data_IF_235892333132
#
_entry.id   IF_235892333132
#
_cell.length_a   1.000
_cell.length_b   1.000
_cell.length_c   1.000
_cell.angle_alpha   90.00
_cell.angle_beta   90.00
_cell.angle_gamma   90.00
#
_symmetry.space_group_name_H-M   'P 1'
#
loop_
_entity.id
_entity.type
_entity.pdbx_description
1 polymer ?
#
# COMPACT_ATOMS: atom_id res chain seq x y z
N UNK A 1 0.58 -11.63 -17.02
CA UNK A 1 1.69 -10.80 -15.61
C UNK A 1 1.46 -9.34 -15.66
N UNK A 2 0.32 -8.65 -15.26
CA UNK A 2 0.62 -7.01 -15.83
C UNK A 2 1.39 -6.34 -14.52
N UNK A 3 2.28 -5.59 -15.05
CA UNK A 3 3.29 -5.45 -14.31
C UNK A 3 2.52 -4.12 -13.23
N UNK A 4 2.66 -4.45 -12.31
CA UNK A 4 2.66 -3.19 -10.88
C UNK A 4 3.42 -2.05 -11.17
N UNK A 5 2.40 -1.26 -11.83
CA UNK A 5 3.14 -0.07 -12.40
C UNK A 5 3.80 0.89 -11.04
N UNK A 6 5.07 0.40 -10.49
CA UNK A 6 6.00 1.20 -9.69
C UNK A 6 6.24 2.57 -10.39
N UNK A 7 5.36 3.83 -9.76
CA UNK A 7 5.83 5.54 -9.80
C UNK A 7 6.86 5.25 -9.27
N UNK A 8 8.09 6.58 -9.64
CA UNK A 8 9.52 6.38 -9.74
C UNK A 8 9.78 6.45 -7.60
N UNK A 9 8.63 7.03 -7.38
CA UNK A 9 8.22 7.10 -5.69
C UNK A 9 8.75 6.09 -4.55
N UNK A 10 8.90 4.43 -5.28
CA UNK A 10 8.45 3.81 -4.63
C UNK A 10 6.91 3.00 -4.26
N UNK A 11 5.91 4.04 -4.24
CA UNK A 11 4.48 3.59 -4.12
C UNK A 11 4.14 2.51 -4.93
N UNK A 12 3.70 1.41 -4.69
CA UNK A 12 2.61 0.04 -5.26
C UNK A 12 1.47 0.26 -5.10
N UNK A 13 1.09 0.12 -6.06
CA UNK A 13 -1.03 0.17 -6.35
C UNK A 13 -1.35 -0.79 -6.15
N UNK A 14 -2.69 -1.18 -5.84
CA UNK A 14 -2.98 -2.90 -5.76
C UNK A 14 -3.35 -3.16 -7.81
N UNK A 15 -3.18 -4.22 -7.64
CA UNK A 15 -3.21 -4.97 -8.99
C UNK A 15 -4.55 -5.13 -9.57
N UNK A 16 -5.36 -5.13 -8.31
CA UNK A 16 -6.97 -5.22 -8.61
C UNK A 16 -7.58 -3.82 -9.02
N UNK A 17 -6.84 -2.43 -8.97
CA UNK A 17 -7.25 -1.71 -9.47
C UNK A 17 -7.42 -1.14 -11.04
N UNK A 18 -8.21 -0.56 -11.60
CA UNK A 18 -8.25 -0.52 -12.99
C UNK A 18 -8.64 1.32 -12.99
N UNK A 19 -8.76 1.90 -11.99
CA UNK A 19 -9.30 3.09 -12.15
C UNK A 19 -8.55 4.26 -11.73
N UNK A 20 -7.13 4.03 -12.36
CA UNK A 20 -6.40 5.16 -12.78
C UNK A 20 -5.84 6.07 -11.52
N UNK A 21 -5.84 5.26 -10.68
CA UNK A 21 -5.46 6.40 -9.76
C UNK A 21 -6.63 7.02 -8.07
N UNK A 22 -7.36 5.70 -8.31
CA UNK A 22 -8.55 5.53 -7.21
C UNK A 22 -8.36 4.45 -6.41
N UNK A 23 -6.90 3.89 -5.46
CA UNK A 23 -6.47 3.28 -5.08
C UNK A 23 -6.25 3.20 -4.16
N UNK A 24 -5.84 2.53 -3.05
CA UNK A 24 -4.85 2.25 -1.65
C UNK A 24 -3.51 2.09 -2.57
N UNK A 25 -2.13 2.51 -2.14
CA UNK A 25 -1.09 2.71 -2.29
C UNK A 25 -0.23 1.76 -1.06
N UNK A 26 0.89 1.41 -1.01
CA UNK A 26 1.86 1.20 0.08
C UNK A 26 3.23 0.88 -1.22
N UNK A 27 4.03 1.39 0.64
CA UNK A 27 5.49 1.30 -0.32
C UNK A 27 6.27 0.00 0.98
N UNK A 28 6.45 -1.09 -0.19
CA UNK A 28 7.42 -2.03 0.35
C UNK A 28 8.58 -2.24 0.55
N UNK A 29 9.24 -1.38 0.17
CA UNK A 29 10.50 -0.96 0.18
C UNK A 29 10.60 0.06 1.89
N UNK A 30 10.09 0.80 1.65
CA UNK A 30 10.04 1.41 3.30
C UNK A 30 9.70 0.48 4.61
N UNK A 31 8.47 -0.54 3.85
CA UNK A 31 8.42 -1.65 4.98
C UNK A 31 9.33 -2.39 5.39
N UNK A 32 10.72 -3.26 3.84
CA UNK A 32 11.28 -3.72 4.29
C UNK A 32 12.66 -3.40 5.51
N UNK A 33 12.32 -2.05 5.02
CA UNK A 33 14.03 -1.35 6.05
C UNK A 33 13.73 -1.07 7.26
N UNK A 34 12.60 -0.61 7.28
CA UNK A 34 12.07 0.23 8.53
C UNK A 34 10.99 -0.06 9.48
N UNK A 35 10.69 -1.40 9.24
CA UNK A 35 9.30 -2.27 9.76
C UNK A 35 8.14 -1.76 10.03
N UNK A 36 7.73 -0.95 9.20
CA UNK A 36 6.42 -0.12 9.25
C UNK A 36 6.29 0.03 7.58
N UNK A 37 4.72 -0.40 7.64
CA UNK A 37 4.17 -0.51 6.33
C UNK A 37 2.99 1.03 5.89
N UNK A 38 3.55 1.72 5.16
CA UNK A 38 2.94 3.12 4.58
C UNK A 38 1.94 2.83 3.96
N UNK A 39 0.93 3.06 4.22
CA UNK A 39 -0.36 3.04 3.42
C UNK A 39 -1.22 4.25 3.00
N UNK A 40 -1.35 4.91 1.48
CA UNK A 40 -2.12 6.25 1.06
C UNK A 40 -2.91 5.94 0.10
N UNK A 41 -4.10 6.82 0.20
CA UNK A 41 -4.72 7.12 -0.71
C UNK A 41 -4.55 8.00 -1.90
N UNK A 42 -4.11 7.10 -3.12
CA UNK A 42 -3.52 7.56 -4.56
C UNK A 42 -3.94 8.45 -4.63
N UNK A 43 -5.62 9.24 -4.86
CA UNK A 43 -6.29 10.58 -4.91
C UNK A 43 -5.84 11.34 -4.38
N UNK A 44 -5.10 11.39 -3.39
CA UNK A 44 -5.00 12.73 -2.12
C UNK A 44 -2.90 11.68 -1.84
N UNK A 45 -2.29 12.38 -2.82
CA UNK A 45 -0.63 11.28 -2.78
C UNK A 45 0.01 12.52 -2.19
N UNK A 46 -0.50 13.87 -1.64
CA UNK A 46 0.50 14.46 -1.06
C UNK A 46 -0.43 14.60 0.53
N UNK A 47 -1.63 13.92 1.01
CA UNK A 47 -1.99 13.64 2.43
C UNK A 47 -1.75 12.82 3.03
N UNK A 48 -2.15 12.85 4.57
CA UNK A 48 -1.36 11.90 5.60
C UNK A 48 -1.29 10.37 4.84
N UNK A 49 -0.23 9.99 5.41
CA UNK A 49 0.03 8.10 5.15
C UNK A 49 0.09 7.56 6.94
N UNK A 50 -0.96 6.78 6.51
CA UNK A 50 -1.21 5.79 7.63
C UNK A 50 0.31 4.88 7.76
N UNK A 51 0.80 4.73 8.85
CA UNK A 51 2.21 4.19 9.34
C UNK A 51 1.70 2.71 10.09
N UNK A 52 1.61 1.85 9.90
CA UNK A 52 1.28 0.77 9.94
C UNK A 52 2.30 -0.32 10.89
N UNK A 53 2.03 -0.74 11.78
CA UNK A 53 3.34 -1.76 12.04
C UNK A 53 3.40 -3.25 11.23
N UNK A 54 4.49 -3.67 11.11
CA UNK A 54 4.41 -4.81 10.47
C UNK A 54 3.34 -6.17 11.09
N UNK A 55 3.17 -6.09 12.82
CA UNK A 55 2.06 -7.20 13.13
C UNK A 55 0.54 -6.64 12.95
N UNK A 56 0.44 -5.30 13.03
CA UNK A 56 -1.03 -4.45 12.81
C UNK A 56 -1.04 -5.21 11.21
N UNK A 57 -0.48 -4.88 10.26
CA UNK A 57 -0.33 -5.04 8.83
C UNK A 57 -0.87 -6.55 8.82
N UNK A 58 -0.12 -7.52 8.85
CA UNK A 58 -0.33 -8.72 9.30
C UNK A 58 -2.06 -9.57 10.15
N UNK A 59 -2.10 -8.65 11.37
CA UNK A 59 -3.21 -8.60 11.83
C UNK A 59 -4.37 -8.62 10.70
N UNK A 60 -4.40 -7.45 10.58
CA UNK A 60 -5.47 -6.49 9.77
C UNK A 60 -5.48 -7.69 7.86
N UNK A 61 -4.01 -7.93 7.70
CA UNK A 61 -4.42 -8.99 6.58
C UNK A 61 -5.37 -10.58 6.56
N UNK A 62 -5.11 -10.71 7.81
CA UNK A 62 -5.75 -12.00 8.81
C UNK A 62 -7.21 -12.20 8.44
N UNK A 63 -7.57 -10.63 8.96
CA UNK A 63 -9.12 -10.33 9.25
C UNK A 63 -9.32 -10.38 8.04
N UNK A 64 -9.45 -9.58 7.35
CA UNK A 64 -9.28 -9.51 5.59
C UNK A 64 -9.59 -10.21 4.55
N UNK A 65 -9.02 -11.65 4.85
CA UNK A 65 -8.84 -12.34 4.67
C UNK A 65 -9.81 -13.39 5.42
N UNK A 66 -10.69 -13.53 6.06
CA UNK A 66 -11.61 -14.28 6.41
C UNK A 66 -13.01 -13.63 6.03
N UNK A 67 -13.13 -12.40 5.30
CA UNK A 67 -14.60 -11.73 5.10
C UNK A 67 -14.59 -12.36 3.46
#
# INVERSE_FOLDING_TARGET
MTAASSSPTGWMASSYSTNGGNCVQWAPGHAAVHGVVPVRDSKVAAGPVLMVSIEGWAGLVCLARRV
#
